data_IF_434043532049
#
_entry.id   IF_434043532049
#
_cell.length_a   1.000
_cell.length_b   1.000
_cell.length_c   1.000
_cell.angle_alpha   90.00
_cell.angle_beta   90.00
_cell.angle_gamma   90.00
#
_symmetry.space_group_name_H-M   'P 1'
#
loop_
_entity.id
_entity.type
_entity.pdbx_description
1 polymer ?
#
# COMPACT_ATOMS: atom_id res chain seq x y z
N UNK A 1 37.12 -11.62 -15.59
CA UNK A 1 35.53 -11.75 -14.98
C UNK A 1 34.78 -10.51 -15.49
N UNK A 2 35.36 -8.63 -15.28
CA UNK A 2 34.26 -8.09 -15.39
C UNK A 2 33.90 -7.64 -17.03
N UNK A 3 34.88 -7.90 -17.65
CA UNK A 3 34.51 -7.46 -19.43
C UNK A 3 34.05 -8.86 -20.21
N UNK A 4 33.40 -9.91 -19.67
CA UNK A 4 33.18 -11.00 -20.14
C UNK A 4 31.72 -11.25 -19.82
N UNK A 5 30.83 -9.80 -19.54
CA UNK A 5 29.48 -9.52 -19.76
C UNK A 5 28.58 -9.00 -20.78
N UNK A 6 28.47 -9.98 -21.13
CA UNK A 6 26.86 -9.78 -22.05
C UNK A 6 26.60 -8.85 -22.51
N UNK A 7 26.10 -7.72 -23.61
CA UNK A 7 26.23 -6.41 -23.87
C UNK A 7 24.85 -6.06 -22.52
N UNK A 8 24.05 -6.96 -22.85
CA UNK A 8 22.64 -6.89 -22.35
C UNK A 8 22.67 -6.62 -20.61
N UNK A 9 23.62 -6.77 -19.83
CA UNK A 9 24.01 -6.04 -18.54
C UNK A 9 24.95 -5.51 -18.54
N UNK A 10 24.84 -4.64 -19.47
CA UNK A 10 25.53 -2.97 -19.23
C UNK A 10 24.57 -1.82 -19.60
N UNK A 11 22.77 -2.58 -20.20
CA UNK A 11 21.71 -1.69 -19.99
C UNK A 11 21.47 -1.23 -18.77
N UNK A 12 20.88 -0.32 -18.94
CA UNK A 12 19.59 0.87 -17.65
C UNK A 12 18.82 -0.02 -17.88
N UNK A 13 18.68 -1.23 -16.72
CA UNK A 13 17.81 -2.24 -16.74
C UNK A 13 16.30 -1.35 -15.87
N UNK A 14 16.38 -0.43 -15.61
CA UNK A 14 15.32 0.58 -15.67
C UNK A 14 14.17 0.79 -16.55
N UNK A 15 12.93 0.54 -15.90
CA UNK A 15 11.95 0.66 -17.12
C UNK A 15 11.61 1.90 -16.87
N UNK A 16 11.09 2.80 -15.51
CA UNK A 16 10.73 3.70 -15.18
C UNK A 16 11.30 4.12 -14.44
N UNK A 17 11.63 5.31 -14.88
CA UNK A 17 12.64 6.53 -14.40
C UNK A 17 11.86 7.37 -13.12
N UNK A 18 11.00 7.34 -12.74
CA UNK A 18 9.99 8.40 -11.63
C UNK A 18 9.70 7.96 -10.56
N UNK A 19 9.89 8.75 -9.46
CA UNK A 19 9.70 8.50 -8.28
C UNK A 19 8.13 8.76 -7.60
N UNK A 20 8.40 7.59 -6.75
CA UNK A 20 6.76 7.37 -6.36
C UNK A 20 5.59 8.47 -5.96
N UNK A 21 6.59 9.68 -4.70
CA UNK A 21 6.18 10.88 -4.48
C UNK A 21 5.11 11.77 -5.60
N UNK A 22 6.24 11.21 -6.98
CA UNK A 22 5.07 12.23 -7.81
C UNK A 22 4.03 11.60 -8.54
N UNK A 23 3.90 10.67 -8.37
CA UNK A 23 2.52 9.63 -8.66
C UNK A 23 1.29 10.49 -8.15
N UNK A 24 0.82 10.86 -9.47
CA UNK A 24 -1.05 12.58 -9.04
C UNK A 24 -1.88 11.15 -9.16
N UNK A 25 -2.09 10.29 -9.93
CA UNK A 25 -3.03 9.13 -10.16
C UNK A 25 -2.94 7.71 -10.92
N UNK A 26 -3.44 6.81 -10.91
CA UNK A 26 -3.24 5.31 -11.15
C UNK A 26 -4.77 5.19 -11.70
N UNK A 27 -4.56 4.61 -12.86
CA UNK A 27 -5.61 3.42 -13.53
C UNK A 27 -4.86 2.60 -13.99
N UNK A 28 -5.89 1.42 -13.62
CA UNK A 28 -5.27 0.01 -13.81
C UNK A 28 -6.50 -0.76 -14.72
N UNK A 29 -6.26 -1.24 -15.92
CA UNK A 29 -7.33 -2.02 -16.74
C UNK A 29 -6.50 -3.19 -17.31
N UNK A 30 -7.74 -4.29 -17.24
CA UNK A 30 -7.46 -5.79 -17.45
C UNK A 30 -7.97 -5.57 -19.08
N UNK A 31 -7.87 -6.63 -19.98
CA UNK A 31 -8.66 -7.26 -21.25
C UNK A 31 -10.02 -7.77 -21.07
N UNK A 32 -10.77 -7.47 -19.62
CA UNK A 32 -11.79 -8.37 -19.10
C UNK A 32 -12.37 -7.28 -18.47
N UNK A 33 -12.25 -5.62 -19.10
CA UNK A 33 -12.79 -4.69 -18.61
C UNK A 33 -13.39 -3.98 -17.51
N UNK A 34 -12.58 -4.83 -16.36
CA UNK A 34 -12.16 -4.68 -14.84
C UNK A 34 -11.23 -3.48 -14.88
N UNK A 35 -11.54 -2.37 -14.09
CA UNK A 35 -10.39 -1.14 -14.56
C UNK A 35 -10.63 -0.64 -12.65
N UNK A 36 -9.59 0.06 -12.16
CA UNK A 36 -9.26 0.97 -10.97
C UNK A 36 -8.74 2.00 -10.96
N UNK A 37 -9.37 3.31 -10.67
CA UNK A 37 -9.08 4.51 -10.83
C UNK A 37 -8.42 5.17 -9.38
N UNK A 38 -7.93 5.43 -9.20
CA UNK A 38 -7.31 6.13 -7.66
C UNK A 38 -6.51 7.25 -7.80
N UNK A 39 -7.02 8.37 -7.05
CA UNK A 39 -5.94 9.63 -7.39
C UNK A 39 -5.47 9.85 -6.02
N UNK A 40 -4.22 10.67 -5.67
CA UNK A 40 -3.93 10.93 -4.60
C UNK A 40 -4.38 11.83 -4.12
N UNK A 41 -4.49 12.15 -2.59
CA UNK A 41 -5.37 13.57 -2.09
C UNK A 41 -4.08 14.27 -1.96
N UNK A 42 -3.90 15.13 -2.74
CA UNK A 42 -2.85 16.09 -2.19
C UNK A 42 -2.86 17.30 -0.83
N UNK A 43 -4.46 17.56 -0.39
CA UNK A 43 -4.61 18.21 0.94
C UNK A 43 -4.39 16.95 2.10
N UNK A 44 -4.28 15.70 1.82
CA UNK A 44 -4.32 14.97 2.98
C UNK A 44 -2.91 14.39 3.46
N UNK A 45 -1.96 14.86 3.09
CA UNK A 45 -0.75 14.31 3.55
C UNK A 45 -0.62 14.51 4.90
N UNK A 46 -1.14 13.72 5.49
CA UNK A 46 -0.45 13.03 7.28
C UNK A 46 0.78 13.59 7.43
N UNK A 47 1.29 14.77 7.58
CA UNK A 47 3.06 14.99 7.38
C UNK A 47 3.65 14.26 8.31
N UNK A 48 2.68 13.73 9.70
CA UNK A 48 3.87 12.87 10.99
C UNK A 48 3.49 11.56 10.47
N UNK A 49 2.86 10.61 9.76
CA UNK A 49 2.82 9.40 9.12
C UNK A 49 3.01 9.29 7.80
N UNK A 50 3.93 10.04 7.26
CA UNK A 50 4.19 10.25 5.52
C UNK A 50 3.62 9.27 4.90
N UNK A 51 2.34 9.05 4.97
CA UNK A 51 1.19 8.16 4.49
C UNK A 51 0.33 9.39 3.75
N UNK A 52 0.43 9.09 2.10
CA UNK A 52 -0.33 9.70 1.16
C UNK A 52 -1.67 8.69 0.92
N UNK A 53 -2.56 9.58 1.50
CA UNK A 53 -4.15 8.79 1.01
C UNK A 53 -4.26 8.80 0.00
N UNK A 54 -5.33 8.14 -0.40
CA UNK A 54 -5.90 7.66 -2.36
C UNK A 54 -7.24 7.69 -1.79
N UNK A 55 -7.42 8.37 -2.48
CA UNK A 55 -8.83 8.10 -3.13
C UNK A 55 -9.65 7.73 -4.13
N UNK A 56 -10.74 6.82 -4.14
CA UNK A 56 -11.03 5.96 -5.28
C UNK A 56 -11.55 6.80 -5.81
N UNK A 57 -11.80 6.55 -7.30
CA UNK A 57 -12.47 7.53 -8.57
C UNK A 57 -13.48 6.79 -9.24
N UNK A 58 -13.09 5.58 -9.55
CA UNK A 58 -13.86 4.56 -10.05
C UNK A 58 -12.99 3.50 -10.30
N UNK A 59 -14.25 2.34 -10.05
CA UNK A 59 -13.91 0.73 -10.08
C UNK A 59 -14.79 0.21 -11.02
N UNK A 60 -14.60 -0.86 -11.39
CA UNK A 60 -15.51 -1.68 -11.87
C UNK A 60 -14.49 -3.25 -12.14
N UNK A 61 -15.48 -4.17 -11.30
CA UNK A 61 -16.41 -4.36 -10.28
C UNK A 61 -16.15 -2.59 -9.25
N UNK A 62 -17.85 -2.52 -8.90
CA UNK A 62 -17.60 -1.67 -7.68
C UNK A 62 -16.72 -1.83 -6.39
N UNK A 63 -16.17 -0.87 -6.09
CA UNK A 63 -15.56 -1.21 -4.29
C UNK A 63 -15.95 -0.09 -3.91
N UNK A 64 -16.32 -0.14 -2.43
CA UNK A 64 -16.57 1.08 -1.33
C UNK A 64 -15.89 1.75 -0.69
N UNK A 65 -15.08 0.90 -0.85
CA UNK A 65 -13.82 1.64 -0.38
C UNK A 65 -12.45 1.02 -0.32
N UNK A 66 -11.08 1.86 -0.73
CA UNK A 66 -9.90 1.42 -1.18
C UNK A 66 -9.01 1.03 0.00
N UNK A 67 -8.04 -0.07 -0.62
CA UNK A 67 -7.24 -0.36 0.82
C UNK A 67 -6.02 0.54 0.06
N UNK A 68 -5.71 1.75 0.64
CA UNK A 68 -4.67 3.05 0.21
C UNK A 68 -3.50 2.20 0.67
N UNK A 69 -3.13 1.22 1.95
CA UNK A 69 -1.61 0.80 1.50
C UNK A 69 -1.43 -0.38 0.07
N UNK A 70 -3.06 -1.29 -0.06
CA UNK A 70 -2.27 -1.70 -1.76
C UNK A 70 -1.92 -1.06 -2.57
N UNK A 71 -2.64 0.28 -2.34
CA UNK A 71 -2.42 1.11 -3.50
C UNK A 71 -1.22 1.94 -3.64
N UNK A 72 -0.70 2.21 -2.55
CA UNK A 72 0.73 2.42 -1.78
C UNK A 72 1.68 1.49 -2.55
N UNK A 73 1.57 0.18 -2.45
CA UNK A 73 2.69 -0.78 -2.38
C UNK A 73 2.50 -0.79 -4.17
N UNK A 74 1.38 -1.11 -5.26
CA UNK A 74 1.36 -0.93 -6.91
C UNK A 74 2.30 0.63 -7.16
N UNK A 75 1.71 2.02 -6.48
CA UNK A 75 2.67 2.98 -6.28
C UNK A 75 4.51 2.68 -6.37
N UNK A 76 4.44 2.18 -5.67
CA UNK A 76 6.20 1.71 -5.28
C UNK A 76 6.80 0.37 -6.14
N UNK A 77 5.80 -0.38 -6.46
CA UNK A 77 6.36 -1.71 -7.70
C UNK A 77 6.49 -0.82 -8.64
N UNK A 78 5.72 0.07 -9.34
CA UNK A 78 5.76 1.02 -10.73
C UNK A 78 7.23 1.71 -10.49
N UNK A 79 7.75 2.51 -9.64
CA UNK A 79 9.02 3.26 -9.19
C UNK A 79 9.86 3.05 -9.36
N UNK A 80 9.90 1.01 -8.78
CA UNK A 80 10.91 0.32 -8.83
C UNK A 80 11.26 -1.04 -9.91
N UNK A 81 10.27 -0.53 -10.61
CA UNK A 81 10.02 -1.61 -11.97
C UNK A 81 11.35 -1.95 -12.82
N UNK A 82 12.04 -2.66 -13.36
CA UNK A 82 13.02 -2.91 -13.88
C UNK A 82 12.87 -4.45 -14.03
N UNK A 83 13.78 -4.73 -15.22
CA UNK A 83 14.00 -5.66 -16.53
C UNK A 83 15.11 -6.92 -16.06
N UNK A 84 14.56 -8.06 -16.38
CA UNK A 84 15.76 -8.86 -15.74
C UNK A 84 16.83 -9.02 -17.13
N UNK A 85 15.52 -9.03 -18.39
CA UNK A 85 16.01 -9.57 -19.71
C UNK A 85 15.46 -8.29 -20.90
N UNK A 86 16.38 -8.09 -22.10
CA UNK A 86 15.44 -7.23 -23.04
C UNK A 86 15.03 -8.19 -23.81
N UNK A 87 14.42 -8.45 -24.39
CA UNK A 87 13.37 -8.58 -25.79
C UNK A 87 13.57 -8.35 -26.74
N UNK A 88 14.73 -7.76 -27.21
CA UNK A 88 15.00 -7.21 -28.21
C UNK A 88 14.64 -8.03 -29.66
N UNK A 89 14.35 -7.43 -30.65
CA UNK A 89 13.67 -8.27 -31.73
C UNK A 89 12.34 -8.71 -31.59
N UNK A 90 11.57 -9.30 -30.36
CA UNK A 90 10.10 -9.82 -30.37
C UNK A 90 8.83 -8.94 -31.09
N UNK A 91 8.52 -9.42 -31.59
CA UNK A 91 7.23 -8.62 -32.38
C UNK A 91 5.96 -8.83 -31.24
N UNK A 92 5.45 -7.36 -31.60
CA UNK A 92 4.14 -7.06 -30.10
C UNK A 92 3.13 -8.34 -30.30
N UNK A 93 2.80 -8.52 -31.21
CA UNK A 93 2.18 -9.93 -31.13
C UNK A 93 1.96 -11.27 -30.30
N UNK A 94 3.53 -11.41 -30.73
CA UNK A 94 4.81 -12.96 -30.16
C UNK A 94 4.33 -12.26 -28.79
N UNK A 95 4.77 -10.93 -28.13
CA UNK A 95 4.60 -10.70 -27.07
C UNK A 95 3.36 -10.74 -26.10
N UNK A 96 1.87 -10.88 -26.83
CA UNK A 96 0.64 -10.04 -27.12
C UNK A 96 0.51 -9.11 -25.72
N UNK A 97 1.43 -7.72 -26.51
CA UNK A 97 1.70 -6.45 -26.23
C UNK A 97 0.79 -5.78 -27.34
N UNK A 98 0.23 -6.32 -28.40
CA UNK A 98 -0.62 -5.99 -29.29
C UNK A 98 -1.85 -5.75 -28.93
N UNK A 99 -2.76 -7.22 -27.79
CA UNK A 99 -3.82 -7.40 -26.86
C UNK A 99 -3.08 -7.28 -25.47
N UNK A 100 -2.82 -6.05 -24.69
CA UNK A 100 -1.95 -6.39 -23.76
C UNK A 100 -3.42 -7.04 -22.58
N UNK A 101 -2.72 -7.93 -21.58
CA UNK A 101 -3.74 -8.35 -20.45
C UNK A 101 -4.01 -7.53 -19.35
N UNK A 102 -3.23 -6.94 -19.38
CA UNK A 102 -3.34 -5.42 -18.43
C UNK A 102 -2.94 -4.24 -19.03
N UNK A 103 -3.33 -2.96 -18.75
CA UNK A 103 -3.04 -1.41 -18.97
C UNK A 103 -3.05 -1.06 -17.85
N UNK A 104 -1.64 0.26 -17.32
CA UNK A 104 -1.50 0.42 -16.30
C UNK A 104 -1.51 2.01 -16.60
N UNK A 105 -1.96 3.00 -16.16
CA UNK A 105 -1.83 4.29 -16.51
C UNK A 105 -1.29 4.82 -15.39
N UNK A 106 -0.08 5.75 -15.30
CA UNK A 106 0.68 6.22 -14.08
C UNK A 106 0.92 7.57 -14.45
N UNK A 107 -0.10 8.79 -13.61
CA UNK A 107 0.08 9.94 -14.29
C UNK A 107 1.26 10.52 -13.02
N UNK A 108 2.05 11.10 -13.34
CA UNK A 108 3.15 11.92 -12.58
C UNK A 108 3.21 13.48 -12.62
N UNK A 109 3.13 14.07 -11.25
CA UNK A 109 3.44 15.32 -11.64
C UNK A 109 4.50 15.61 -12.05
N UNK A 110 4.97 16.73 -13.12
CA UNK A 110 6.49 17.11 -13.81
C UNK A 110 7.18 17.87 -12.40
N UNK A 111 8.59 17.36 -11.93
CA UNK A 111 9.01 18.40 -11.10
C UNK A 111 9.43 19.77 -11.29
N UNK A 112 9.19 20.62 -10.77
CA UNK A 112 10.11 21.88 -10.79
C UNK A 112 11.26 21.49 -10.94
N UNK A 113 12.28 21.67 -11.68
CA UNK A 113 13.71 21.62 -11.97
C UNK A 113 13.64 22.70 -10.57
N UNK A 114 14.50 21.96 -9.57
CA UNK A 114 15.05 21.94 -8.44
C UNK A 114 16.10 23.15 -8.73
N UNK A 115 15.83 24.40 -8.44
CA UNK A 115 17.08 25.63 -8.87
C UNK A 115 18.46 24.80 -7.79
N UNK A 116 19.22 24.71 -8.21
CA UNK A 116 20.46 24.22 -7.40
C UNK A 116 20.54 24.70 -6.29
N UNK A 117 20.57 23.99 -5.42
CA UNK A 117 20.13 24.59 -3.76
C UNK A 117 21.44 25.86 -3.57
N UNK A 118 21.38 27.41 -3.12
CA UNK A 118 22.61 28.05 -2.99
C UNK A 118 23.49 27.01 -1.92
N UNK A 119 24.22 26.58 -2.74
CA UNK A 119 25.78 26.17 -1.99
C UNK A 119 26.06 26.41 -0.61
N UNK A 120 25.67 25.77 0.19
CA UNK A 120 26.19 25.52 1.76
C UNK A 120 27.43 25.65 1.40
N UNK A 121 28.11 26.96 1.93
CA UNK A 121 29.79 26.82 2.40
C UNK A 121 29.99 26.08 3.57
N UNK A 122 30.88 25.13 3.01
CA UNK A 122 31.28 24.33 3.91
C UNK A 122 31.92 24.94 5.15
N UNK A 123 31.55 25.43 6.75
CA UNK A 123 32.31 26.21 7.71
C UNK A 123 33.80 25.95 7.35
N UNK A 124 35.24 25.98 7.32
CA UNK A 124 36.50 25.61 7.50
C UNK A 124 37.06 24.78 8.42
N UNK A 125 36.85 23.69 8.38
CA UNK A 125 37.20 23.17 9.79
C UNK A 125 39.08 22.97 9.34
N UNK A 126 39.28 23.46 10.47
CA UNK A 126 40.65 23.31 10.83
C UNK A 126 41.63 21.83 10.75
N UNK A 127 42.35 21.75 10.06
CA UNK A 127 43.25 20.79 9.77
C UNK A 127 44.96 21.31 9.68
N UNK A 128 45.58 20.96 10.17
CA UNK A 128 47.75 21.44 10.15
C UNK A 128 47.72 20.07 9.40
N UNK A 129 48.35 20.33 8.35
CA UNK A 129 49.12 19.72 7.57
C UNK A 129 50.00 20.32 6.41
N UNK A 130 51.51 20.40 6.28
CA UNK A 130 52.39 21.25 5.44
C UNK A 130 52.59 20.31 4.28
N UNK A 131 52.25 20.58 3.06
CA UNK A 131 53.57 20.21 2.11
C UNK A 131 53.16 20.96 0.96
N UNK A 132 54.24 21.59 0.49
CA UNK A 132 54.49 22.97 -0.81
C UNK A 132 53.88 22.18 -2.49
N UNK A 133 54.11 23.42 -3.12
CA UNK A 133 53.49 23.28 -4.47
C UNK A 133 54.21 22.61 -5.32
N UNK A 134 53.21 22.03 -6.89
CA UNK A 134 54.09 21.38 -7.83
C UNK A 134 53.20 22.00 -8.74
N UNK A 135 53.67 23.20 -9.47
CA UNK A 135 53.01 24.00 -10.72
C UNK A 135 53.36 23.08 -11.76
N UNK A 136 52.38 23.35 -12.45
CA UNK A 136 52.36 23.12 -13.87
C UNK A 136 51.16 23.81 -14.42
N UNK A 137 51.52 24.74 -15.73
CA UNK A 137 50.53 25.64 -16.37
C UNK A 137 50.03 25.01 -17.40
N UNK A 138 49.32 25.58 -18.12
CA UNK A 138 47.85 24.91 -18.94
C UNK A 138 48.36 24.73 -20.60
N UNK A 139 47.16 23.63 -21.28
CA UNK A 139 47.38 23.95 -23.10
C UNK A 139 46.20 23.83 -23.14
N UNK A 140 45.93 25.41 -24.01
CA UNK A 140 44.53 25.63 -24.52
C UNK A 140 44.73 24.14 -25.70
N UNK A 141 43.56 23.52 -25.95
CA UNK A 141 42.80 23.49 -27.49
C UNK A 141 41.63 23.74 -27.74
N UNK A 142 41.44 24.57 -28.71
CA UNK A 142 39.72 24.81 -29.45
C UNK A 142 39.94 24.05 -30.40
N UNK A 143 38.72 23.27 -30.73
CA UNK A 143 38.37 23.06 -31.81
C UNK A 143 36.31 23.10 -31.85
N UNK A 144 36.52 23.66 -32.71
CA UNK A 144 35.00 24.34 -33.53
C UNK A 144 34.59 23.22 -34.37
N UNK A 145 33.59 22.15 -33.87
CA UNK A 145 32.64 21.21 -34.27
C UNK A 145 31.32 21.58 -34.13
N UNK A 146 30.78 22.08 -35.17
CA UNK A 146 29.21 22.32 -35.73
C UNK A 146 28.72 21.71 -36.51
N UNK A 147 27.82 20.58 -35.82
CA UNK A 147 27.29 20.06 -37.11
C UNK A 147 26.18 19.49 -36.20
N UNK A 148 25.45 20.22 -37.31
CA UNK A 148 23.56 20.27 -37.04
C UNK A 148 23.39 19.23 -37.99
N UNK A 149 22.75 18.02 -36.83
CA UNK A 149 22.00 16.90 -37.34
C UNK A 149 20.77 17.64 -36.97
N UNK A 150 19.81 17.40 -38.34
CA UNK A 150 18.21 17.48 -38.01
C UNK A 150 17.66 16.28 -37.86
N UNK A 151 17.88 15.74 -36.61
CA UNK A 151 16.86 14.49 -36.37
C UNK A 151 15.43 14.90 -35.72
N UNK A 152 14.50 14.81 -36.50
CA UNK A 152 13.02 14.87 -36.57
C UNK A 152 12.56 14.63 -35.13
N UNK A 153 11.88 15.53 -34.65
CA UNK A 153 11.29 15.34 -32.83
C UNK A 153 10.55 14.02 -33.11
N UNK A 154 10.35 12.77 -32.87
CA UNK A 154 9.35 12.06 -32.97
C UNK A 154 8.00 12.41 -32.43
N UNK A 155 7.04 11.95 -33.35
CA UNK A 155 5.50 13.54 -33.07
C UNK A 155 5.12 12.55 -31.74
N UNK A 156 4.84 13.67 -30.68
CA UNK A 156 4.13 13.58 -29.43
C UNK A 156 2.99 12.71 -29.78
N UNK A 157 3.41 11.85 -29.54
CA UNK A 157 1.84 10.40 -29.61
C UNK A 157 1.32 10.77 -28.67
N UNK A 158 -0.35 10.94 -29.67
CA UNK A 158 -1.59 11.13 -28.99
C UNK A 158 -1.42 9.74 -27.58
N UNK A 159 -1.90 10.79 -26.50
CA UNK A 159 -1.47 9.62 -25.17
C UNK A 159 -3.15 9.16 -25.19
N UNK A 160 -3.46 7.94 -24.87
CA UNK A 160 -4.71 6.76 -24.93
C UNK A 160 -5.36 7.42 -23.78
N UNK A 161 -6.48 8.10 -24.68
CA UNK A 161 -7.13 8.40 -23.34
C UNK A 161 -7.83 7.54 -22.10
N UNK A 162 -7.81 7.70 -20.77
CA UNK A 162 -7.75 6.33 -19.80
C UNK A 162 -9.22 6.14 -19.74
N UNK A 163 -10.15 7.22 -20.52
CA UNK A 163 -11.75 6.67 -20.20
C UNK A 163 -12.28 7.05 -19.06
N UNK A 164 -11.77 7.78 -18.41
CA UNK A 164 -12.20 8.08 -17.13
C UNK A 164 -11.72 9.45 -16.84
N UNK A 165 -12.89 10.61 -16.75
CA UNK A 165 -13.04 11.98 -17.48
C UNK A 165 -12.07 12.80 -16.41
N UNK A 166 -12.19 12.42 -14.86
CA UNK A 166 -11.36 13.26 -13.85
C UNK A 166 -10.07 12.90 -14.22
N UNK A 167 -9.05 11.59 -14.79
CA UNK A 167 -8.24 11.26 -14.91
C UNK A 167 -7.35 11.50 -16.03
N UNK A 168 -8.48 11.84 -16.84
CA UNK A 168 -8.19 12.73 -18.87
C UNK A 168 -7.56 13.79 -18.73
N UNK A 169 -8.91 14.58 -17.70
CA UNK A 169 -8.84 16.30 -16.95
C UNK A 169 -7.19 16.27 -16.75
N UNK A 170 -6.37 15.14 -16.07
CA UNK A 170 -5.29 15.80 -15.26
C UNK A 170 -4.25 15.12 -16.38
N UNK A 171 -4.54 14.11 -17.24
CA UNK A 171 -3.48 13.95 -18.68
C UNK A 171 -3.50 15.10 -19.10
N UNK A 172 -4.68 15.84 -19.67
CA UNK A 172 -4.12 17.17 -20.51
C UNK A 172 -3.33 18.30 -19.64
N UNK A 173 -3.40 18.47 -18.35
CA UNK A 173 -2.65 19.29 -17.60
C UNK A 173 -1.25 19.39 -18.04
N UNK A 174 -0.47 20.31 -18.50
CA UNK A 174 1.00 20.37 -19.40
C UNK A 174 1.80 20.23 -17.45
N UNK A 175 1.38 20.08 -16.80
CA UNK A 175 1.81 19.85 -15.45
C UNK A 175 2.38 18.77 -15.25
N UNK A 176 2.00 17.50 -15.94
CA UNK A 176 1.49 16.17 -15.84
C UNK A 176 2.07 15.62 -16.84
N UNK A 177 2.44 14.48 -16.33
CA UNK A 177 3.42 13.45 -17.42
C UNK A 177 2.54 12.01 -17.00
N UNK A 178 2.29 11.76 -18.36
CA UNK A 178 1.57 10.37 -18.78
C UNK A 178 2.22 8.82 -18.79
N UNK A 179 2.00 8.02 -18.29
CA UNK A 179 3.33 6.56 -18.69
C UNK A 179 2.41 5.58 -18.69
N UNK A 180 2.05 4.90 -19.77
CA UNK A 180 0.93 4.15 -19.61
C UNK A 180 2.30 2.90 -19.67
N UNK A 181 1.73 1.91 -19.40
CA UNK A 181 2.56 0.85 -19.34
C UNK A 181 1.86 -0.93 -19.64
N UNK A 182 1.75 -1.62 -20.36
CA UNK A 182 1.67 -2.93 -20.95
C UNK A 182 2.19 -3.92 -20.35
N UNK A 183 1.04 -4.95 -20.27
CA UNK A 183 1.29 -6.04 -19.95
C UNK A 183 0.87 -6.92 -20.50
N UNK A 184 1.83 -7.82 -21.32
CA UNK A 184 1.46 -8.93 -22.14
C UNK A 184 1.98 -9.99 -21.66
N UNK A 185 1.86 -11.64 -22.51
CA UNK A 185 1.98 -12.55 -22.09
C UNK A 185 3.43 -12.90 -21.02
N UNK A 186 3.02 -14.01 -20.23
CA UNK A 186 3.83 -14.31 -19.13
C UNK A 186 4.95 -15.56 -19.93
N UNK A 187 5.58 -16.16 -19.58
CA UNK A 187 6.43 -16.98 -20.06
C UNK A 187 6.57 -18.12 -18.73
N UNK A 188 6.00 -19.29 -18.53
CA UNK A 188 6.12 -19.76 -17.23
C UNK A 188 7.43 -20.44 -16.96
N UNK A 189 7.80 -20.71 -18.00
CA UNK A 189 9.59 -21.57 -18.17
C UNK A 189 10.13 -20.59 -17.56
N UNK A 190 10.31 -19.58 -17.58
CA UNK A 190 11.22 -18.35 -17.16
C UNK A 190 11.00 -17.57 -15.98
N UNK A 191 9.38 -17.58 -15.53
CA UNK A 191 9.11 -17.18 -14.81
C UNK A 191 8.76 -15.37 -14.59
N UNK A 192 8.37 -15.37 -16.17
CA UNK A 192 8.57 -13.84 -16.64
C UNK A 192 7.81 -13.00 -17.13
N UNK A 193 7.00 -12.36 -17.86
CA UNK A 193 6.36 -11.43 -18.38
C UNK A 193 6.74 -10.40 -19.09
N UNK A 194 6.30 -10.42 -20.42
CA UNK A 194 6.74 -8.97 -21.32
C UNK A 194 5.98 -7.89 -20.95
N UNK A 195 6.81 -6.69 -20.90
CA UNK A 195 6.38 -5.13 -20.27
C UNK A 195 6.73 -4.28 -21.01
N UNK A 196 6.16 -3.48 -21.68
CA UNK A 196 6.54 -2.47 -22.38
C UNK A 196 6.21 -1.11 -21.69
N UNK A 197 6.31 -0.19 -22.41
CA UNK A 197 6.14 1.22 -21.77
C UNK A 197 5.18 1.36 -23.21
N UNK A 198 4.27 2.45 -23.44
CA UNK A 198 4.18 2.68 -24.86
C UNK A 198 4.57 3.62 -25.51
N UNK A 199 5.48 4.29 -24.78
CA UNK A 199 6.19 5.49 -25.51
C UNK A 199 7.26 4.87 -25.99
N UNK A 200 7.91 3.93 -25.73
CA UNK A 200 9.12 3.28 -25.57
C UNK A 200 8.89 1.93 -26.72
N UNK A 201 9.61 1.94 -27.44
CA UNK A 201 9.84 1.00 -28.59
C UNK A 201 9.94 -0.91 -28.23
N UNK A 202 10.92 -0.37 -27.11
CA UNK A 202 11.31 -1.59 -26.49
C UNK A 202 10.60 -2.53 -25.85
N UNK A 203 10.74 -3.44 -25.48
CA UNK A 203 10.50 -5.02 -25.14
C UNK A 203 11.27 -5.33 -23.80
N UNK A 204 10.59 -5.89 -22.53
CA UNK A 204 11.21 -6.23 -21.29
C UNK A 204 10.51 -7.22 -21.07
N UNK A 205 11.90 -7.96 -20.30
CA UNK A 205 11.02 -9.21 -19.93
C UNK A 205 11.30 -8.85 -18.23
N UNK A 206 10.09 -8.99 -17.39
CA UNK A 206 9.85 -8.61 -16.14
C UNK A 206 9.92 -9.99 -15.33
N UNK A 207 10.72 -10.11 -14.21
CA UNK A 207 10.30 -11.37 -13.45
C UNK A 207 8.67 -10.93 -13.03
N UNK A 208 8.23 -12.46 -12.79
CA UNK A 208 6.57 -12.21 -12.36
C UNK A 208 6.33 -11.54 -10.98
N UNK A 209 7.43 -12.54 -10.03
CA UNK A 209 7.60 -11.47 -8.78
C UNK A 209 7.46 -10.15 -8.45
N UNK A 210 8.17 -9.29 -9.42
CA UNK A 210 8.15 -8.38 -9.67
C UNK A 210 6.67 -7.26 -9.68
N UNK A 211 6.04 -8.10 -10.53
CA UNK A 211 4.83 -7.42 -10.96
C UNK A 211 3.67 -8.48 -9.81
N UNK A 212 3.50 -8.77 -8.98
CA UNK A 212 2.66 -8.90 -8.05
C UNK A 212 1.78 -8.06 -7.72
N UNK A 213 2.33 -7.02 -7.67
CA UNK A 213 1.68 -5.85 -6.98
C UNK A 213 0.78 -5.22 -8.25
N UNK A 214 1.31 -5.26 -9.49
CA UNK A 214 0.68 -4.54 -10.50
C UNK A 214 -0.36 -6.06 -11.22
N UNK A 215 -0.19 -7.32 -10.71
CA UNK A 215 -1.28 -7.80 -11.60
C UNK A 215 -2.29 -8.67 -10.53
N UNK A 216 -2.70 -7.42 -9.33
CA UNK A 216 -3.68 -7.55 -8.53
C UNK A 216 -4.86 -7.19 -9.23
N UNK A 217 -5.83 -8.36 -9.23
CA UNK A 217 -7.16 -8.42 -8.97
C UNK A 217 -7.68 -6.64 -8.66
N UNK A 218 -9.07 -6.26 -9.56
CA UNK A 218 -9.55 -5.06 -8.80
C UNK A 218 -10.43 -5.33 -7.46
N UNK A 219 -11.09 -6.36 -6.78
CA UNK A 219 -11.36 -6.28 -5.77
C UNK A 219 -10.24 -6.91 -4.77
N UNK A 220 -8.87 -7.00 -5.26
CA UNK A 220 -7.48 -7.10 -4.38
C UNK A 220 -7.53 -5.73 -3.33
N UNK A 221 -7.62 -4.91 -4.42
CA UNK A 221 -7.72 -3.10 -3.40
C UNK A 221 -9.09 -2.54 -2.77
N UNK A 222 -10.22 -3.62 -2.64
CA UNK A 222 -10.82 -3.29 -1.41
C UNK A 222 -10.57 -3.22 -0.53
N UNK A 223 -11.16 -2.36 0.63
CA UNK A 223 -10.28 -2.27 1.72
C UNK A 223 -11.06 -4.16 2.67
N UNK A 224 -9.98 -4.23 2.81
CA UNK A 224 -10.08 -5.40 4.10
C UNK A 224 -10.43 -5.70 5.62
N UNK A 225 -10.39 -4.38 5.67
CA UNK A 225 -10.97 -4.28 7.34
C UNK A 225 -12.35 -4.46 7.95
N UNK A 226 -11.96 -5.19 8.57
CA UNK A 226 -13.60 -6.11 8.79
C UNK A 226 -14.70 -4.78 10.06
N UNK A 227 -13.79 -4.97 11.08
CA UNK A 227 -14.57 -3.65 11.61
C UNK A 227 -12.99 -2.25 11.83
N UNK A 228 -13.86 -1.46 12.36
CA UNK A 228 -13.56 -0.01 13.16
C UNK A 228 -14.35 0.20 14.17
N UNK A 229 -13.74 -0.35 14.96
CA UNK A 229 -13.93 -0.21 16.43
C UNK A 229 -12.92 0.71 17.50
N UNK A 230 -13.18 1.36 18.00
CA UNK A 230 -12.49 2.10 19.49
C UNK A 230 -12.36 0.99 20.58
N UNK A 231 -10.95 0.39 20.98
CA UNK A 231 -10.66 -0.80 22.20
C UNK A 231 -11.40 0.28 23.45
N UNK A 232 -10.95 1.31 23.45
CA UNK A 232 -11.86 2.36 24.53
C UNK A 232 -13.23 2.15 24.82
N UNK A 233 -13.86 1.65 24.12
CA UNK A 233 -15.57 2.29 23.80
C UNK A 233 -15.99 0.52 23.98
N UNK A 234 -14.86 -0.40 23.67
CA UNK A 234 -15.66 -1.66 24.13
C UNK A 234 -15.78 -1.81 25.42
N UNK A 235 -17.24 -2.01 25.79
CA UNK A 235 -17.53 -2.24 27.43
C UNK A 235 -17.82 -3.62 27.45
N UNK A 236 -18.45 -4.51 26.17
CA UNK A 236 -18.73 -6.50 26.58
C UNK A 236 -18.29 -7.15 25.60
N UNK A 237 -17.98 -8.57 25.17
CA UNK A 237 -17.84 -9.00 24.79
C UNK A 237 -18.70 -10.67 24.97
N UNK A 238 -19.20 -10.63 23.59
CA UNK A 238 -19.95 -11.91 24.24
C UNK A 238 -19.64 -12.98 23.28
N UNK A 239 -18.92 -14.06 23.18
CA UNK A 239 -18.74 -15.25 22.35
C UNK A 239 -19.09 -16.50 22.80
N UNK A 240 -20.33 -17.14 21.43
CA UNK A 240 -20.82 -18.15 21.72
C UNK A 240 -20.40 -19.07 20.51
N UNK A 241 -20.52 -20.05 21.01
CA UNK A 241 -19.43 -21.41 20.70
C UNK A 241 -20.23 -22.96 20.63
N UNK A 242 -20.27 -23.40 19.72
CA UNK A 242 -21.15 -24.76 20.39
C UNK A 242 -20.81 -25.47 21.66
N UNK A 243 -19.40 -25.28 22.18
CA UNK A 243 -18.86 -25.87 23.67
C UNK A 243 -19.39 -25.02 24.56
N UNK A 244 -20.42 -23.73 24.40
CA UNK A 244 -20.73 -23.18 25.63
C UNK A 244 -20.50 -21.47 25.00
N UNK A 245 -20.98 -20.53 25.94
CA UNK A 245 -21.24 -19.12 26.10
C UNK A 245 -19.75 -18.61 26.82
N UNK A 246 -19.26 -17.86 26.55
CA UNK A 246 -18.31 -16.81 27.48
C UNK A 246 -19.22 -15.06 27.29
N UNK A 247 -18.73 -14.98 28.29
CA UNK A 247 -19.32 -13.25 28.41
C UNK A 247 -18.34 -12.24 28.85
N UNK A 248 -17.76 -11.41 28.69
CA UNK A 248 -16.89 -10.34 29.04
C UNK A 248 -16.96 -9.20 29.23
N UNK A 249 -16.80 -8.72 30.39
CA UNK A 249 -17.74 -7.54 30.88
C UNK A 249 -16.49 -6.27 31.17
N UNK A 250 -16.42 -4.65 30.93
CA UNK A 250 -15.37 -4.23 31.21
C UNK A 250 -16.29 -3.04 32.52
N UNK A 251 -15.61 -3.18 33.97
CA UNK A 251 -16.32 -2.91 35.04
C UNK A 251 -14.75 -1.79 35.10
N UNK A 252 -15.18 -0.69 35.68
CA UNK A 252 -14.55 -0.09 36.93
C UNK A 252 -13.98 -0.72 37.84
N UNK A 253 -12.27 -0.68 38.16
CA UNK A 253 -12.17 -1.03 39.29
C UNK A 253 -11.85 0.49 40.47
N UNK A 254 -12.07 -0.06 41.61
CA UNK A 254 -12.43 0.75 42.23
C UNK A 254 -10.78 1.37 42.54
N UNK A 255 -10.03 1.90 43.08
CA UNK A 255 -9.01 2.28 43.57
C UNK A 255 -8.41 1.23 44.48
N UNK A 256 -7.87 0.42 44.79
CA UNK A 256 -7.21 -0.53 46.19
C UNK A 256 -7.08 0.31 46.80
N UNK A 257 -7.30 0.76 48.26
CA UNK A 257 -6.73 1.13 48.87
C UNK A 257 -5.59 0.62 49.30
N UNK A 258 -4.25 1.79 48.28
CA UNK A 258 -2.70 0.99 49.13
C UNK A 258 -2.58 0.91 50.38
N UNK A 259 -2.32 -0.76 50.64
CA UNK A 259 -1.80 -0.33 51.79
C UNK A 259 -0.49 0.24 52.38
N UNK A 260 -0.74 1.19 53.61
CA UNK A 260 0.41 2.12 54.12
C UNK A 260 1.27 1.30 54.69
N UNK A 261 2.37 1.08 54.02
CA UNK A 261 3.44 0.51 54.51
C UNK A 261 4.29 1.20 53.15
N UNK A 262 5.69 1.69 53.93
CA UNK A 262 6.41 2.52 52.89
C UNK A 262 6.42 3.61 52.27
N UNK A 263 5.85 4.35 52.46
CA UNK A 263 6.46 5.50 51.50
C UNK A 263 6.48 7.20 52.59
N UNK A 264 7.71 6.94 52.88
CA UNK A 264 8.47 8.10 53.37
C UNK A 264 9.66 8.44 52.61
N UNK A 265 9.11 9.28 51.34
CA UNK A 265 9.98 10.25 50.40
C UNK A 265 9.29 10.24 49.02
N UNK A 266 9.00 11.31 48.64
CA UNK A 266 8.47 12.16 47.58
C UNK A 266 6.77 12.63 47.28
N UNK A 267 7.12 13.68 48.29
CA UNK A 267 5.85 14.63 48.28
C UNK A 267 5.68 15.60 47.38
N UNK A 268 5.96 15.28 46.09
CA UNK A 268 5.43 16.74 44.97
C UNK A 268 5.36 16.15 43.90
N UNK A 269 3.84 15.31 43.60
CA UNK A 269 3.12 15.40 42.50
C UNK A 269 1.85 14.58 42.53
N UNK A 270 1.26 14.93 43.67
CA UNK A 270 -0.14 14.11 43.98
C UNK A 270 -1.29 15.35 43.90
N UNK A 271 -1.45 15.45 42.57
CA UNK A 271 -3.08 15.91 42.01
C UNK A 271 -3.17 15.58 40.97
N UNK A 272 -3.14 14.44 39.91
CA UNK A 272 -3.83 14.11 38.72
C UNK A 272 -5.08 13.04 39.38
N UNK A 273 -6.03 13.38 39.97
CA UNK A 273 -6.99 12.30 40.24
C UNK A 273 -6.54 11.07 39.13
N UNK A 274 -6.63 9.79 39.94
CA UNK A 274 -6.16 8.77 39.37
C UNK A 274 -7.58 8.41 38.55
N UNK A 275 -7.90 8.10 37.29
CA UNK A 275 -8.81 8.04 36.54
C UNK A 275 -8.93 6.59 37.09
N UNK A 276 -10.44 6.13 36.72
CA UNK A 276 -10.84 4.46 37.25
C UNK A 276 -10.05 3.33 36.27
N UNK A 277 -9.28 2.59 36.58
CA UNK A 277 -9.05 1.46 35.82
C UNK A 277 -10.09 0.62 35.49
N UNK A 278 -10.33 0.43 34.25
CA UNK A 278 -11.53 -0.33 33.57
C UNK A 278 -10.37 -1.85 33.36
N UNK A 279 -11.07 -2.58 34.38
CA UNK A 279 -10.67 -4.40 34.12
C UNK A 279 -11.45 -4.87 33.28
N UNK A 280 -11.31 -5.54 32.86
CA UNK A 280 -12.22 -7.11 31.88
C UNK A 280 -12.35 -8.11 33.52
N UNK A 281 -13.90 -8.66 33.56
CA UNK A 281 -14.34 -9.47 34.02
C UNK A 281 -14.95 -10.25 33.88
N UNK A 282 -15.35 -11.72 33.91
CA UNK A 282 -16.29 -12.60 33.19
C UNK A 282 -17.51 -12.66 34.29
N UNK A 283 -18.11 -12.34 33.14
CA UNK A 283 -19.73 -12.77 33.52
C UNK A 283 -20.35 -14.19 33.71
N UNK A 284 -20.01 -15.25 32.61
CA UNK A 284 -19.94 -16.01 32.25
C UNK A 284 -19.12 -16.92 31.74
N UNK A 285 -18.70 -18.06 31.98
CA UNK A 285 -19.13 -18.97 33.42
C UNK A 285 -18.44 -17.92 34.50
N UNK A 286 -19.22 -18.03 35.51
CA UNK A 286 -18.87 -17.72 36.90
C UNK A 286 -17.08 -17.90 37.69
N UNK A 287 -16.67 -18.81 37.32
CA UNK A 287 -15.60 -19.81 37.57
C UNK A 287 -13.96 -19.41 37.20
N UNK A 288 -14.45 -18.64 36.01
CA UNK A 288 -13.11 -18.96 35.18
C UNK A 288 -12.77 -17.62 35.38
N UNK A 289 -11.03 -17.45 35.28
CA UNK A 289 -10.54 -16.46 36.17
C UNK A 289 -9.84 -15.46 34.42
N UNK A 290 -9.85 -14.35 34.95
CA UNK A 290 -9.58 -13.80 33.12
C UNK A 290 -7.80 -13.44 33.00
N UNK A 291 -7.26 -13.69 32.24
CA UNK A 291 -5.81 -12.71 31.60
C UNK A 291 -6.36 -11.53 31.23
N UNK A 292 -6.48 -10.69 31.88
CA UNK A 292 -7.03 -9.25 31.65
C UNK A 292 -6.39 -8.87 30.32
N UNK A 293 -5.01 -9.18 30.50
CA UNK A 293 -3.81 -8.85 29.66
C UNK A 293 -4.49 -9.70 28.37
N UNK A 294 -4.80 -10.67 28.33
CA UNK A 294 -5.38 -11.91 27.23
C UNK A 294 -6.08 -11.04 26.33
N UNK A 295 -7.32 -10.55 26.87
CA UNK A 295 -8.33 -9.64 26.97
C UNK A 295 -8.15 -8.12 25.91
N UNK A 296 -7.13 -7.55 26.39
CA UNK A 296 -7.18 -6.28 26.17
C UNK A 296 -6.19 -6.61 24.67
N UNK A 297 -5.29 -7.32 24.44
CA UNK A 297 -4.91 -7.67 23.33
C UNK A 297 -5.73 -8.36 22.32
N UNK A 298 -6.56 -8.96 22.36
CA UNK A 298 -7.92 -9.11 21.81
C UNK A 298 -8.52 -8.27 21.06
N UNK A 299 -8.65 -6.92 22.59
CA UNK A 299 -9.55 -5.85 21.90
C UNK A 299 -8.71 -4.89 21.16
N UNK A 300 -7.52 -5.05 21.30
CA UNK A 300 -6.48 -4.09 20.13
C UNK A 300 -6.50 -4.67 19.25
N UNK A 301 -6.33 -5.92 19.07
CA UNK A 301 -6.25 -6.66 17.13
C UNK A 301 -7.73 -5.92 16.94
N UNK A 302 -8.58 -5.84 17.38
CA UNK A 302 -9.87 -5.62 16.82
C UNK A 302 -9.86 -4.23 16.28
N UNK A 303 -9.46 -3.37 17.32
CA UNK A 303 -8.97 -2.13 16.66
C UNK A 303 -8.22 -2.06 15.35
N UNK A 304 -7.14 -2.78 15.37
CA UNK A 304 -5.99 -2.03 15.06
C UNK A 304 -5.59 -2.93 13.34
N UNK A 305 -6.48 -4.40 13.82
CA UNK A 305 -5.47 -5.35 13.14
C UNK A 305 -6.57 -6.54 12.26
N UNK A 306 -7.83 -6.32 12.60
CA UNK A 306 -8.75 -7.35 12.55
C UNK A 306 -9.53 -7.15 10.90
N UNK A 307 -8.43 -7.53 10.08
CA UNK A 307 -8.53 -7.86 8.77
C UNK A 307 -8.91 -8.81 7.85
N UNK A 308 -9.96 -8.98 6.92
CA UNK A 308 -10.01 -10.50 6.35
C UNK A 308 -8.83 -10.12 5.17
N UNK A 309 -8.44 -11.84 4.92
CA UNK A 309 -7.17 -12.10 4.04
C UNK A 309 -8.12 -11.67 2.84
N UNK A 310 -8.98 -12.00 2.08
CA UNK A 310 -9.87 -11.43 1.20
C UNK A 310 -10.87 -11.64 1.34
N UNK A 311 -11.78 -11.45 -0.19
CA UNK A 311 -13.57 -11.54 -0.27
C UNK A 311 -13.78 -12.78 -0.20
N UNK A 312 -15.16 -13.59 -0.02
CA UNK A 312 -15.83 -15.18 -0.28
C UNK A 312 -15.81 -14.00 -1.78
N UNK A 313 -15.66 -15.56 -2.63
CA UNK A 313 -16.00 -15.61 -3.98
C UNK A 313 -17.46 -16.27 -4.38
N UNK A 314 -18.25 -16.32 -3.16
CA UNK A 314 -19.39 -16.45 -2.99
C UNK A 314 -20.26 -16.21 -2.08
N UNK A 315 -21.40 -15.43 -1.93
CA UNK A 315 -22.42 -14.67 -0.59
C UNK A 315 -23.64 -15.97 -0.22
N UNK A 316 -24.00 -16.93 -0.87
CA UNK A 316 -24.26 -17.77 -0.63
C UNK A 316 -24.32 -18.56 1.34
N UNK A 317 -25.04 -18.26 2.40
CA UNK A 317 -24.86 -18.72 3.11
C UNK A 317 -24.32 -19.89 3.35
N UNK A 318 -25.35 -21.21 2.88
CA UNK A 318 -24.99 -22.36 2.93
C UNK A 318 -23.39 -22.82 2.59
N UNK A 319 -23.04 -22.71 1.40
CA UNK A 319 -21.45 -22.62 1.00
C UNK A 319 -20.73 -21.93 1.86
N UNK A 320 -21.17 -20.69 2.69
CA UNK A 320 -19.83 -20.49 3.61
C UNK A 320 -20.00 -20.85 4.93
N UNK A 321 -21.48 -21.38 5.37
CA UNK A 321 -21.75 -22.07 6.78
C UNK A 321 -22.11 -20.88 7.95
N UNK A 322 -22.47 -19.88 7.29
CA UNK A 322 -23.15 -18.93 7.57
C UNK A 322 -24.32 -18.32 7.97
N UNK A 323 -25.38 -19.57 7.69
CA UNK A 323 -26.88 -20.34 7.94
C UNK A 323 -26.93 -20.88 9.23
N UNK A 324 -25.75 -21.80 9.13
CA UNK A 324 -25.56 -22.07 10.81
C UNK A 324 -24.05 -21.93 11.05
N UNK A 325 -23.69 -20.69 11.68
CA UNK A 325 -22.03 -19.83 11.99
C UNK A 325 -22.07 -21.06 13.45
N UNK A 326 -20.61 -21.02 12.84
CA UNK A 326 -19.77 -22.49 13.76
C UNK A 326 -19.25 -21.18 15.60
N UNK A 327 -19.39 -20.07 15.16
CA UNK A 327 -19.55 -19.68 16.60
C UNK A 327 -20.06 -18.06 16.17
N UNK A 328 -20.25 -17.06 16.80
CA UNK A 328 -21.39 -16.16 16.81
C UNK A 328 -20.37 -15.25 18.19
N UNK A 329 -20.67 -13.69 17.49
CA UNK A 329 -19.57 -12.78 18.66
C UNK A 329 -19.87 -11.78 18.52
N UNK A 330 -20.67 -10.64 19.44
CA UNK A 330 -21.05 -10.00 19.79
C UNK A 330 -20.67 -8.93 20.50
N UNK A 331 -20.25 -7.97 19.87
CA UNK A 331 -19.50 -6.86 20.62
C UNK A 331 -20.20 -5.52 21.01
N UNK A 332 -20.29 -4.98 22.31
CA UNK A 332 -21.00 -3.88 22.60
C UNK A 332 -19.74 -2.97 22.58
N UNK A 333 -20.04 -1.59 21.97
CA UNK A 333 -19.31 -0.71 21.96
C UNK A 333 -20.09 0.41 22.90
N UNK A 334 -19.37 1.52 23.80
CA UNK A 334 -20.47 2.64 23.92
C UNK A 334 -20.54 3.59 23.00
N UNK A 335 -21.37 4.17 22.82
CA UNK A 335 -22.17 5.49 22.01
C UNK A 335 -23.27 4.23 20.93
N UNK A 336 -22.91 3.01 20.69
CA UNK A 336 -23.56 2.45 19.67
C UNK A 336 -25.08 2.17 19.73
N UNK A 337 -25.88 1.98 19.41
CA UNK A 337 -26.91 1.70 19.99
C UNK A 337 -27.88 0.02 19.82
N UNK A 338 -27.11 -0.59 18.76
CA UNK A 338 -26.95 -2.35 19.20
C UNK A 338 -25.66 -2.65 18.70
N UNK A 339 -25.48 -3.84 19.72
CA UNK A 339 -24.03 -4.78 19.52
C UNK A 339 -24.09 -4.72 18.20
N UNK A 340 -22.64 -5.25 17.95
CA UNK A 340 -21.65 -5.30 16.63
C UNK A 340 -22.08 -6.83 16.33
N UNK A 341 -22.32 -7.54 15.41
CA UNK A 341 -22.38 -9.11 15.10
C UNK A 341 -21.94 -9.83 14.48
N UNK A 342 -20.75 -10.47 14.89
CA UNK A 342 -20.04 -11.48 13.68
C UNK A 342 -20.39 -12.65 14.13
N UNK A 343 -20.54 -13.17 12.84
CA UNK A 343 -20.93 -14.53 12.82
C UNK A 343 -19.77 -15.25 11.77
N UNK A 344 -19.20 -16.19 12.48
CA UNK A 344 -18.11 -17.16 12.02
C UNK A 344 -18.53 -18.65 11.55
N UNK A 345 -18.71 -18.45 9.81
CA UNK A 345 -18.75 -19.43 9.51
C UNK A 345 -17.66 -20.96 9.14
N UNK A 346 -17.53 -21.85 7.97
CA UNK A 346 -17.39 -23.22 7.95
C UNK A 346 -15.53 -22.81 7.46
N UNK A 347 -14.96 -23.72 7.93
CA UNK A 347 -13.14 -23.51 7.23
C UNK A 347 -13.13 -23.95 5.78
N UNK A 348 -12.86 -22.88 5.44
CA UNK A 348 -12.41 -22.71 3.63
C UNK A 348 -11.14 -23.74 3.66
N UNK A 349 -9.69 -23.48 4.80
CA UNK A 349 -8.96 -23.95 4.59
C UNK A 349 -8.18 -23.70 5.98
N UNK A 350 -7.02 -24.72 5.92
CA UNK A 350 -6.83 -25.17 7.58
C UNK A 350 -6.29 -23.76 8.07
N UNK A 351 -6.72 -22.40 8.13
CA UNK A 351 -6.40 -21.34 8.58
C UNK A 351 -7.06 -20.15 8.03
N UNK A 352 -8.35 -20.35 7.51
CA UNK A 352 -9.02 -19.48 6.82
C UNK A 352 -10.43 -19.97 7.32
N UNK A 353 -11.31 -19.36 8.14
CA UNK A 353 -12.90 -19.31 7.85
C UNK A 353 -13.95 -18.49 7.59
N UNK A 354 -14.42 -18.56 7.23
CA UNK A 354 -15.79 -17.32 6.47
C UNK A 354 -16.13 -16.31 7.36
N UNK A 355 -16.23 -15.46 7.52
CA UNK A 355 -16.81 -14.68 8.52
C UNK A 355 -17.65 -13.35 7.42
N UNK A 356 -18.96 -13.18 8.93
CA UNK A 356 -19.88 -12.21 8.36
C UNK A 356 -20.14 -11.32 9.31
N UNK A 357 -19.87 -9.81 9.02
CA UNK A 357 -20.08 -8.85 10.19
C UNK A 357 -21.85 -8.41 9.68
N UNK A 358 -22.92 -8.65 10.46
CA UNK A 358 -24.22 -8.15 10.44
C UNK A 358 -24.19 -6.84 10.44
N UNK A 359 -25.08 -6.34 9.63
CA UNK A 359 -25.43 -4.25 9.54
C UNK A 359 -24.36 -3.74 8.90
N UNK A 360 -23.84 -4.66 7.53
CA UNK A 360 -22.87 -3.99 7.03
C UNK A 360 -22.83 -4.59 5.64
#
# INVERSE_FOLDING_TARGET
RLFDKPLNRWRDATILKEKRDRIAALVIRDSNGNFLAAQRDPDETDRKKKRTNWKLIQATPDIQELDTSDIGRLASSLSRLRTKEFADGKKLAEAGLDKPHRRIFAIFKKGSAKKPAPGKKKAPGKTKGKSEPRKTKPAESKEKGKEKSKDGAPAVGKTTPTGIAAIDALAKDPSYEVHEILLGKEQPKAKTRYVKLAKNPQVFSVPTRSLKNLEKKVLDFKDKTVLRIDAKKLTRIEVQHPKGKTVLVRKEQAPKKADKKDAKKDKKKADKKAKPKLVWTVEEPKDLKVDTAGVDRVASMLEKRFRARGYAETTEPEKTGLDKPEGRVLLTVEGERKPIELLVGKEKDKRKRYLQVQGK
#
